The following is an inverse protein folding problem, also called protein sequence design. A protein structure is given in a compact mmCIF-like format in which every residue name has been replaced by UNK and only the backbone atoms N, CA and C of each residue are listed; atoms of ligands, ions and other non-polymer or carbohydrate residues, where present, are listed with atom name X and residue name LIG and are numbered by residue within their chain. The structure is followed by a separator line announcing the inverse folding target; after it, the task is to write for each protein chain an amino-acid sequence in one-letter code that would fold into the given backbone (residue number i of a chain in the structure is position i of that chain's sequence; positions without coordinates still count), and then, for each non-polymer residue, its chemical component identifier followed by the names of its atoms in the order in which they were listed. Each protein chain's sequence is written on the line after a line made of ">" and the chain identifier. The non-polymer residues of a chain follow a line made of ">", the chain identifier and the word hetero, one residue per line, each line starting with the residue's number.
data_IF_388225057175
#
_entry.id   IF_388225057175
#
_cell.length_a   1.000
_cell.length_b   1.000
_cell.length_c   1.000
_cell.angle_alpha   90.00
_cell.angle_beta   90.00
_cell.angle_gamma   90.00
#
_symmetry.space_group_name_H-M   'P 1'
#
loop_
_entity.id
_entity.type
_entity.pdbx_description
1 polymer ?
#
# COMPACT_ATOMS: atom_id res chain seq x y z
N UNK A 1 7.71 39.19 -36.95
CA UNK A 1 7.97 38.82 -35.13
C UNK A 1 7.14 37.61 -35.34
N UNK A 2 8.67 36.23 -34.84
CA UNK A 2 7.75 34.62 -34.80
C UNK A 2 7.88 34.40 -33.30
N UNK A 3 6.58 34.32 -32.84
CA UNK A 3 7.15 33.57 -31.54
C UNK A 3 6.90 32.23 -31.47
N UNK A 4 8.30 32.01 -31.01
CA UNK A 4 8.22 30.35 -30.64
C UNK A 4 7.10 29.56 -29.81
N UNK A 5 6.36 28.45 -30.86
CA UNK A 5 5.33 27.49 -29.97
C UNK A 5 6.35 26.27 -29.65
N UNK A 6 7.44 26.57 -28.41
CA UNK A 6 8.00 25.33 -27.85
C UNK A 6 6.86 24.28 -27.37
N UNK A 7 6.95 22.94 -27.96
CA UNK A 7 6.14 21.68 -27.40
C UNK A 7 6.39 21.56 -25.84
N UNK A 8 4.97 21.80 -25.52
CA UNK A 8 4.84 21.48 -23.81
C UNK A 8 4.84 20.08 -23.44
N UNK A 9 5.41 19.17 -24.36
CA UNK A 9 5.49 17.75 -24.39
C UNK A 9 6.71 17.21 -23.66
N UNK A 10 7.56 17.57 -23.01
CA UNK A 10 9.40 17.52 -22.87
C UNK A 10 9.28 17.76 -21.11
N UNK A 11 8.70 18.67 -20.87
CA UNK A 11 8.86 19.01 -19.02
C UNK A 11 8.45 17.74 -18.16
N UNK A 12 9.47 17.35 -18.42
CA UNK A 12 9.21 16.22 -16.75
C UNK A 12 8.94 17.13 -15.53
N UNK A 13 7.81 16.83 -14.99
CA UNK A 13 7.46 17.32 -13.63
C UNK A 13 8.98 17.58 -12.73
N UNK A 14 8.96 19.01 -11.85
CA UNK A 14 9.95 19.77 -11.37
C UNK A 14 10.44 18.35 -10.25
N UNK A 15 11.47 18.33 -10.41
CA UNK A 15 11.95 17.33 -9.20
C UNK A 15 11.56 17.66 -8.26
N UNK A 16 10.42 17.20 -7.57
CA UNK A 16 10.49 17.68 -5.96
C UNK A 16 11.79 16.58 -4.94
N UNK A 17 12.24 17.88 -4.06
CA UNK A 17 12.77 17.43 -3.22
C UNK A 17 11.33 16.66 -2.32
N UNK A 18 11.58 15.55 -2.25
CA UNK A 18 10.99 14.72 -1.70
C UNK A 18 11.82 14.21 -0.08
N UNK A 19 12.19 14.79 0.61
CA UNK A 19 12.75 14.69 2.17
C UNK A 19 11.48 14.96 2.54
N UNK A 20 10.40 14.21 3.13
CA UNK A 20 9.39 14.04 4.00
C UNK A 20 10.35 13.85 5.37
N UNK A 21 10.03 14.85 6.28
CA UNK A 21 10.39 14.14 7.64
C UNK A 21 9.61 12.96 8.26
N UNK A 22 10.50 12.12 8.36
CA UNK A 22 10.32 10.72 9.15
C UNK A 22 9.77 10.69 10.79
N UNK A 23 9.15 9.87 10.92
CA UNK A 23 8.57 9.89 12.38
C UNK A 23 8.59 8.33 12.84
N UNK A 24 9.52 8.88 14.16
CA UNK A 24 9.47 7.17 14.74
C UNK A 24 8.14 6.52 14.91
N UNK A 25 8.70 5.18 15.15
CA UNK A 25 7.56 4.55 15.54
C UNK A 25 8.03 3.28 15.78
N UNK A 26 7.10 2.42 16.92
CA UNK A 26 7.41 0.99 17.29
C UNK A 26 5.67 0.00 16.77
N UNK A 27 6.49 -1.13 17.29
CA UNK A 27 4.94 -2.23 16.89
C UNK A 27 3.88 -1.90 17.72
N UNK A 28 3.16 -2.02 17.79
CA UNK A 28 1.29 -2.66 18.77
C UNK A 28 2.07 -3.79 18.79
N UNK A 29 1.22 -4.28 20.22
CA UNK A 29 0.52 -5.82 20.74
C UNK A 29 -0.13 -6.60 19.77
N UNK A 30 -1.05 -5.44 18.95
CA UNK A 30 -1.57 -6.54 17.45
C UNK A 30 -0.64 -6.26 16.37
N UNK A 31 0.10 -6.33 16.44
CA UNK A 31 1.37 -6.69 15.24
C UNK A 31 1.58 -8.41 14.88
N UNK A 32 1.13 -8.85 16.31
CA UNK A 32 0.80 -10.08 16.37
C UNK A 32 -0.58 -10.68 16.57
N UNK A 33 -0.54 -12.20 16.32
CA UNK A 33 -2.08 -12.40 16.33
C UNK A 33 -1.51 -13.20 17.75
N UNK A 34 -3.01 -13.51 18.50
CA UNK A 34 -2.96 -13.94 19.80
C UNK A 34 -4.31 -14.89 20.18
N UNK A 35 -3.74 -16.54 20.72
CA UNK A 35 -4.62 -17.26 21.17
C UNK A 35 -4.62 -17.46 22.16
N UNK A 36 -5.53 -16.95 23.09
CA UNK A 36 -5.34 -16.43 24.72
C UNK A 36 -4.07 -15.96 25.33
N UNK A 37 -3.58 -16.59 25.78
CA UNK A 37 -1.89 -15.58 25.68
C UNK A 37 -1.04 -16.48 24.53
N UNK A 38 -1.11 -17.49 23.66
CA UNK A 38 -0.25 -17.96 23.27
C UNK A 38 -0.13 -16.97 21.70
N UNK A 39 1.45 -16.46 21.11
CA UNK A 39 1.74 -16.05 19.91
C UNK A 39 1.10 -17.16 18.67
N UNK A 40 0.24 -16.75 18.12
CA UNK A 40 0.05 -17.61 16.70
C UNK A 40 0.43 -17.06 15.12
N UNK A 41 0.88 -15.99 15.52
CA UNK A 41 1.51 -15.12 14.49
C UNK A 41 1.48 -13.62 14.08
N UNK A 42 2.02 -13.03 12.88
CA UNK A 42 2.17 -11.99 12.33
C UNK A 42 0.85 -11.60 11.96
N UNK A 43 0.23 -10.14 12.31
CA UNK A 43 -1.41 -9.84 11.98
C UNK A 43 -1.24 -9.32 10.58
N UNK A 44 -0.41 -9.68 10.12
CA UNK A 44 -0.79 -9.53 8.84
C UNK A 44 -0.31 -10.33 7.49
N UNK A 45 -0.64 -9.94 6.03
CA UNK A 45 -0.39 -10.57 4.98
C UNK A 45 0.96 -10.68 4.06
N UNK A 46 1.83 -10.97 3.39
CA UNK A 46 2.47 -9.76 2.58
C UNK A 46 1.41 -9.84 1.21
N UNK A 47 0.62 -8.81 1.35
CA UNK A 47 -0.48 -8.31 0.08
C UNK A 47 0.43 -8.30 -0.95
N UNK A 48 1.52 -7.29 -1.26
CA UNK A 48 2.47 -6.68 -1.88
C UNK A 48 3.00 -7.36 -2.70
N UNK A 49 3.45 -8.52 -2.10
CA UNK A 49 4.09 -9.38 -2.38
C UNK A 49 3.76 -10.70 -3.37
N UNK A 50 2.30 -11.12 -2.86
CA UNK A 50 1.53 -11.95 -3.88
C UNK A 50 0.73 -11.52 -4.59
N UNK A 51 0.77 -10.05 -4.98
CA UNK A 51 0.31 -9.71 -5.70
C UNK A 51 1.10 -9.47 -7.34
N UNK A 52 2.46 -8.93 -6.59
CA UNK A 52 3.66 -9.16 -7.56
C UNK A 52 4.16 -10.09 -8.30
N UNK A 53 3.76 -11.37 -7.20
CA UNK A 53 3.76 -12.70 -7.68
C UNK A 53 3.24 -13.42 -8.74
N UNK A 54 2.03 -12.86 -8.78
CA UNK A 54 1.21 -13.08 -9.24
C UNK A 54 0.43 -12.65 -10.61
N UNK A 55 0.98 -10.96 -10.58
CA UNK A 55 1.47 -10.48 -11.46
C UNK A 55 2.28 -11.12 -12.39
N UNK A 56 3.37 -11.36 -12.03
CA UNK A 56 4.72 -11.76 -12.78
C UNK A 56 4.72 -13.51 -13.25
N UNK A 57 3.23 -13.82 -13.02
CA UNK A 57 2.63 -15.41 -13.05
C UNK A 57 3.48 -16.37 -12.27
N UNK A 58 4.24 -15.99 -10.77
CA UNK A 58 4.52 -16.79 -9.68
C UNK A 58 4.53 -17.30 -9.07
N UNK A 59 3.30 -16.92 -8.41
CA UNK A 59 2.61 -17.29 -7.51
C UNK A 59 1.10 -17.00 -7.53
N UNK A 60 0.13 -17.52 -6.35
CA UNK A 60 -1.20 -17.66 -6.13
C UNK A 60 -1.75 -16.24 -5.02
N UNK A 61 -2.79 -15.75 -4.95
CA UNK A 61 -3.74 -14.75 -4.44
C UNK A 61 -4.01 -15.78 -3.40
N UNK A 62 -3.72 -14.97 -2.22
CA UNK A 62 -4.33 -15.55 -0.94
C UNK A 62 -5.97 -15.29 -0.99
N UNK A 63 -6.53 -16.55 -0.60
CA UNK A 63 -7.90 -16.23 -0.55
C UNK A 63 -8.29 -16.69 1.40
N UNK A 64 -9.07 -15.39 1.57
CA UNK A 64 -9.64 -15.26 2.80
C UNK A 64 -11.21 -15.21 2.64
N UNK A 65 -11.62 -15.80 3.61
CA UNK A 65 -13.07 -16.29 3.19
C UNK A 65 -13.39 -15.93 4.97
N UNK A 66 -14.74 -15.86 5.44
CA UNK A 66 -15.45 -15.26 6.84
C UNK A 66 -15.16 -16.08 7.41
N UNK A 67 -14.84 -17.61 7.47
CA UNK A 67 -14.54 -18.59 8.48
C UNK A 67 -13.41 -18.14 9.06
N UNK A 68 -12.55 -17.70 8.19
CA UNK A 68 -10.99 -17.18 8.45
C UNK A 68 -11.17 -16.39 9.55
N UNK A 69 -11.87 -15.52 9.15
CA UNK A 69 -12.15 -14.11 9.98
C UNK A 69 -12.66 -14.66 11.50
N UNK A 70 -13.10 -15.66 11.91
CA UNK A 70 -13.83 -16.12 13.09
C UNK A 70 -13.21 -17.36 13.84
N UNK A 71 -11.93 -17.65 13.29
CA UNK A 71 -10.99 -18.68 13.20
C UNK A 71 -10.28 -18.13 15.05
N UNK A 72 -10.54 -18.25 16.17
CA UNK A 72 -9.57 -18.07 17.27
C UNK A 72 -7.76 -17.98 17.07
N UNK A 73 -7.08 -17.12 17.25
CA UNK A 73 -5.95 -16.28 17.34
C UNK A 73 -6.39 -16.05 15.54
N UNK A 74 -7.05 -15.67 14.67
CA UNK A 74 -7.56 -15.06 13.64
C UNK A 74 -6.63 -13.61 13.55
N UNK A 75 -6.87 -13.01 12.30
CA UNK A 75 -6.31 -11.61 11.72
C UNK A 75 -7.34 -10.98 12.61
N UNK A 76 -6.53 -9.93 13.40
CA UNK A 76 -7.82 -8.72 13.69
C UNK A 76 -7.39 -7.40 13.34
N UNK A 77 -6.37 -7.09 12.07
CA UNK A 77 -5.70 -6.24 10.99
C UNK A 77 -7.42 -6.14 10.21
N UNK A 78 -8.04 -5.06 10.66
CA UNK A 78 -9.22 -5.02 9.67
C UNK A 78 -8.78 -4.95 7.86
N UNK A 79 -7.92 -4.64 7.39
CA UNK A 79 -7.33 -4.26 6.38
C UNK A 79 -7.01 -5.78 5.49
N UNK A 80 -6.81 -6.45 6.31
CA UNK A 80 -6.28 -8.24 5.91
C UNK A 80 -7.52 -8.70 5.26
N UNK A 81 -8.12 -9.38 5.75
CA UNK A 81 -9.49 -9.57 4.83
C UNK A 81 -9.41 -8.55 3.28
N UNK A 82 -10.02 -7.45 3.75
CA UNK A 82 -10.67 -6.27 2.65
C UNK A 82 -9.16 -6.30 1.62
N UNK A 83 -8.05 -6.80 1.99
CA UNK A 83 -6.55 -6.50 1.37
C UNK A 83 -6.90 -8.21 0.09
N UNK A 84 -7.16 -9.07 0.94
CA UNK A 84 -6.90 -10.09 0.13
C UNK A 84 -8.48 -10.18 -1.01
N UNK A 85 -9.29 -9.70 -0.90
CA UNK A 85 -10.31 -9.45 -1.32
C UNK A 85 -10.54 -8.27 -2.38
N UNK A 86 -9.96 -7.26 -2.20
CA UNK A 86 -8.56 -5.98 -3.52
C UNK A 86 -8.27 -6.72 -4.16
N UNK A 87 -7.52 -7.73 -3.60
CA UNK A 87 -6.12 -8.41 -4.81
C UNK A 87 -6.93 -9.65 -5.52
N UNK A 88 -8.25 -9.84 -4.97
CA UNK A 88 -8.61 -11.19 -5.91
C UNK A 88 -9.40 -10.23 -6.99
N UNK A 89 -10.18 -8.86 -6.51
CA UNK A 89 -11.28 -8.12 -7.81
C UNK A 89 -9.96 -7.98 -8.23
N UNK A 90 -8.65 -7.04 -8.29
CA UNK A 90 -8.12 -6.73 -9.12
C UNK A 90 -7.23 -7.84 -10.44
N UNK A 91 -7.32 -8.92 -9.57
CA UNK A 91 -6.87 -9.90 -10.59
C UNK A 91 -7.91 -9.94 -11.69
N UNK A 92 -9.08 -10.33 -11.13
CA UNK A 92 -10.21 -10.50 -11.97
C UNK A 92 -10.42 -8.88 -12.87
N UNK A 93 -10.04 -8.17 -12.72
CA UNK A 93 -10.05 -6.95 -13.46
C UNK A 93 -9.22 -6.83 -14.72
N UNK A 94 -7.84 -7.15 -14.65
CA UNK A 94 -6.48 -8.03 -15.27
C UNK A 94 -6.89 -8.61 -16.14
N UNK A 95 -7.38 -9.80 -15.60
CA UNK A 95 -7.87 -10.60 -16.41
C UNK A 95 -8.41 -10.08 -17.61
N UNK A 96 -9.85 -9.35 -17.12
CA UNK A 96 -10.97 -8.83 -18.45
C UNK A 96 -10.45 -7.87 -18.87
N UNK A 97 -9.44 -7.11 -18.36
CA UNK A 97 -8.97 -6.65 -19.65
C UNK A 97 -8.09 -6.57 -20.70
N UNK A 98 -7.41 -7.69 -19.93
CA UNK A 98 -6.42 -8.72 -21.17
C UNK A 98 -7.26 -9.56 -21.99
N UNK A 99 -8.24 -10.28 -21.83
CA UNK A 99 -9.73 -11.01 -22.30
C UNK A 99 -9.88 -10.45 -23.26
N UNK A 100 -10.16 -8.99 -23.14
CA UNK A 100 -11.27 -7.91 -24.00
C UNK A 100 -10.17 -7.43 -25.31
N UNK A 101 -9.20 -7.52 -24.54
CA UNK A 101 -8.27 -6.73 -25.41
C UNK A 101 -7.47 -7.57 -26.42
N UNK A 102 -7.07 -8.72 -26.28
CA UNK A 102 -6.72 -10.23 -27.11
C UNK A 102 -7.29 -11.07 -27.52
N UNK A 103 -8.72 -11.08 -27.00
CA UNK A 103 -9.79 -12.10 -27.65
C UNK A 103 -10.49 -11.07 -28.97
N UNK A 104 -10.18 -12.16 -30.29
CA UNK A 104 -11.19 -11.04 -31.21
C UNK A 104 -12.51 -11.55 -31.27
N UNK A 105 -13.54 -10.46 -31.51
CA UNK A 105 -14.75 -10.25 -31.43
C UNK A 105 -15.08 -10.36 -32.64
N UNK A 106 -16.10 -10.39 -33.05
CA UNK A 106 -16.68 -10.93 -34.22
C UNK A 106 -17.23 -9.54 -34.74
N UNK A 107 -17.47 -8.64 -34.07
CA UNK A 107 -18.36 -7.69 -34.41
C UNK A 107 -18.25 -6.71 -33.35
N UNK A 108 -17.69 -5.87 -33.26
CA UNK A 108 -17.52 -4.91 -31.54
C UNK A 108 -17.99 -3.31 -32.12
N UNK A 109 -19.61 -3.40 -31.41
CA UNK A 109 -20.13 -1.90 -31.82
C UNK A 109 -19.20 -0.84 -31.27
N UNK A 110 -18.83 -0.13 -31.97
CA UNK A 110 -17.75 1.08 -31.40
C UNK A 110 -18.31 1.89 -30.15
N UNK A 111 -19.27 2.24 -30.01
CA UNK A 111 -19.85 2.97 -28.44
C UNK A 111 -19.89 1.95 -27.55
N UNK A 112 -20.10 0.12 -27.41
CA UNK A 112 -20.12 -0.66 -26.88
C UNK A 112 -18.61 -0.87 -26.40
N UNK A 113 -17.70 -0.78 -27.15
CA UNK A 113 -16.14 -0.96 -27.23
C UNK A 113 -15.82 0.67 -26.37
N UNK A 114 -16.02 1.39 -26.83
CA UNK A 114 -15.86 3.09 -25.85
C UNK A 114 -16.17 2.71 -24.13
N UNK A 115 -17.25 2.54 -24.26
CA UNK A 115 -17.84 2.08 -23.32
C UNK A 115 -16.80 1.50 -22.07
N UNK A 116 -16.39 -0.21 -22.60
CA UNK A 116 -15.87 -1.07 -22.12
C UNK A 116 -14.71 -0.88 -21.89
N UNK A 117 -13.79 -0.02 -22.40
CA UNK A 117 -12.34 0.61 -22.13
C UNK A 117 -12.87 1.17 -21.34
N UNK A 118 -13.61 2.69 -20.86
CA UNK A 118 -13.61 3.56 -20.06
C UNK A 118 -14.04 2.66 -18.95
N UNK A 119 -14.84 2.03 -18.78
CA UNK A 119 -14.93 0.82 -17.72
C UNK A 119 -13.92 0.25 -17.03
N UNK A 120 -13.07 -0.48 -17.93
CA UNK A 120 -12.32 -0.87 -17.51
C UNK A 120 -10.73 -0.01 -17.03
N UNK A 121 -10.15 0.69 -17.72
CA UNK A 121 -9.55 1.63 -17.45
C UNK A 121 -9.44 1.98 -15.89
N UNK A 122 -11.02 2.43 -15.79
CA UNK A 122 -11.58 3.18 -14.21
C UNK A 122 -10.92 1.98 -13.38
N UNK A 123 -11.86 0.91 -13.27
CA UNK A 123 -11.48 -0.38 -12.61
C UNK A 123 -9.58 -1.00 -12.69
N UNK A 124 -9.48 -0.16 -13.37
CA UNK A 124 -7.59 -1.06 -13.28
C UNK A 124 -6.78 0.44 -12.35
N UNK A 125 -7.79 1.58 -12.85
CA UNK A 125 -7.31 2.79 -11.84
C UNK A 125 -7.47 2.60 -10.27
N UNK A 126 -8.34 2.38 -10.50
CA UNK A 126 -8.94 2.32 -8.98
C UNK A 126 -8.85 1.06 -7.87
N UNK A 127 -8.60 -0.14 -8.53
CA UNK A 127 -8.15 -0.92 -8.58
C UNK A 127 -6.79 -1.25 -6.92
N UNK A 128 -5.66 -0.74 -8.55
CA UNK A 128 -4.66 -0.68 -7.94
C UNK A 128 -4.23 0.31 -7.19
N UNK A 129 -5.07 1.35 -6.68
CA UNK A 129 -4.76 2.47 -5.80
C UNK A 129 -5.33 1.70 -4.46
N UNK A 130 -6.64 1.11 -4.18
CA UNK A 130 -7.23 0.42 -3.36
C UNK A 130 -6.28 -0.95 -3.06
N UNK A 131 -5.55 -1.34 -3.82
CA UNK A 131 -4.64 -1.89 -3.35
C UNK A 131 -3.18 -1.85 -2.63
N UNK A 132 -2.89 -0.82 -3.30
CA UNK A 132 -1.64 0.10 -2.26
C UNK A 132 -2.39 0.43 -1.44
N UNK A 133 -3.33 1.61 -0.75
CA UNK A 133 -3.90 2.20 0.48
C UNK A 133 -4.01 0.70 1.05
N UNK A 134 -4.47 -0.34 0.71
CA UNK A 134 -4.95 -1.26 2.01
C UNK A 134 -3.53 -2.41 2.26
N UNK A 135 -3.15 -2.06 1.58
CA UNK A 135 -1.50 -3.06 1.84
C UNK A 135 -0.80 -1.83 2.82
N UNK A 136 -0.58 -0.49 2.49
CA UNK A 136 0.22 0.47 3.50
C UNK A 136 -0.82 0.31 4.88
N UNK A 137 -2.10 0.91 4.49
CA UNK A 137 -3.18 0.42 6.39
C UNK A 137 -2.97 -1.24 6.89
N UNK A 138 -2.57 -2.11 6.51
CA UNK A 138 -2.63 -3.03 6.87
C UNK A 138 -1.14 -3.13 7.86
N UNK A 139 -0.53 -2.70 7.04
CA UNK A 139 1.52 -2.43 7.74
C UNK A 139 1.36 -1.45 8.51
N UNK A 140 0.91 0.03 8.31
CA UNK A 140 0.49 1.13 9.38
C UNK A 140 -0.45 0.15 10.82
N UNK A 141 -1.05 -0.29 10.43
CA UNK A 141 -2.46 -1.25 11.70
C UNK A 141 -1.33 -2.07 12.74
N UNK A 142 -0.27 -2.38 12.37
CA UNK A 142 1.29 -3.06 12.61
C UNK A 142 1.53 -1.80 13.68
N UNK A 143 1.84 -0.92 14.02
CA UNK A 143 2.61 -0.11 13.97
C UNK A 143 1.93 0.81 15.72
N UNK A 144 2.85 1.78 16.33
CA UNK A 144 2.23 3.18 17.34
C UNK A 144 1.63 3.92 16.49
N UNK A 145 1.84 4.19 15.49
CA UNK A 145 0.90 4.91 14.32
C UNK A 145 -0.50 5.36 14.78
N UNK A 146 -0.99 6.90 15.17
CA UNK A 146 -2.50 6.79 15.42
C UNK A 146 -3.33 6.54 14.50
N UNK A 147 -4.15 5.59 15.02
CA UNK A 147 -5.59 5.15 14.08
C UNK A 147 -6.20 6.58 12.90
N UNK A 148 -6.18 7.45 13.63
CA UNK A 148 -7.09 8.75 13.48
C UNK A 148 -5.58 8.98 11.95
N UNK A 149 -4.44 8.92 11.98
CA UNK A 149 -3.51 9.34 10.52
C UNK A 149 -3.80 8.34 9.68
N UNK A 150 -4.02 7.05 9.70
CA UNK A 150 -4.36 6.18 8.35
C UNK A 150 -5.63 5.88 8.08
N UNK A 151 -6.57 5.16 9.32
CA UNK A 151 -7.75 4.84 8.79
C UNK A 151 -8.43 5.08 7.85
N UNK A 152 -9.19 6.10 7.74
CA UNK A 152 -9.45 6.74 6.49
C UNK A 152 -8.91 7.21 5.74
N UNK A 153 -7.72 7.53 5.40
CA UNK A 153 -7.06 8.29 4.86
C UNK A 153 -6.90 7.80 3.74
N UNK A 154 -7.14 8.28 2.18
CA UNK A 154 -6.75 7.55 1.08
C UNK A 154 -5.48 7.79 0.25
N UNK A 155 -4.97 6.68 -0.29
CA UNK A 155 -3.57 6.57 -1.16
C UNK A 155 -2.73 7.96 -0.79
N UNK A 156 -3.46 9.13 -1.38
CA UNK A 156 -2.75 10.17 -2.00
C UNK A 156 -2.55 10.68 -0.54
N UNK A 157 -3.11 10.63 0.76
CA UNK A 157 -2.95 11.22 1.96
C UNK A 157 -2.24 10.56 3.16
N UNK A 158 -2.31 9.19 2.72
CA UNK A 158 -1.19 8.25 3.87
C UNK A 158 0.30 8.66 2.73
N UNK A 159 0.64 9.01 1.61
CA UNK A 159 1.77 9.04 1.16
C UNK A 159 2.45 11.00 1.42
N UNK A 160 1.32 11.74 1.21
CA UNK A 160 1.81 12.84 1.67
C UNK A 160 0.31 13.78 2.22
N UNK A 161 1.28 13.88 3.82
CA UNK A 161 -0.03 14.87 4.55
C UNK A 161 1.08 15.82 5.21
N UNK A 162 0.17 17.07 5.18
CA UNK A 162 0.53 18.27 6.27
C UNK A 162 1.22 17.50 7.47
N UNK A 163 2.32 18.01 8.74
CA UNK A 163 2.36 17.51 9.36
C UNK A 163 1.56 18.47 10.53
N UNK A 164 1.24 17.36 11.20
CA UNK A 164 0.11 18.18 12.14
C UNK A 164 0.43 18.26 13.76
N UNK A 165 1.54 18.26 13.84
CA UNK A 165 2.95 19.36 14.76
C UNK A 165 2.61 20.55 14.59
N UNK A 166 3.29 20.45 13.27
CA UNK A 166 3.57 21.88 12.77
C UNK A 166 2.50 23.06 12.64
N UNK A 167 1.15 22.62 12.58
CA UNK A 167 0.71 23.11 11.91
C UNK A 167 0.06 23.94 12.61
N UNK A 168 0.31 25.48 12.60
CA UNK A 168 0.12 26.75 12.64
C UNK A 168 0.95 27.14 13.81
N UNK A 169 2.40 27.21 13.80
CA UNK A 169 3.19 28.33 14.59
C UNK A 169 3.31 29.08 13.67
N UNK A 170 3.26 30.20 13.57
CA UNK A 170 3.99 31.62 12.83
C UNK A 170 3.75 31.47 11.21
N UNK A 171 2.54 30.86 10.98
CA UNK A 171 2.01 31.10 9.58
C UNK A 171 2.58 30.41 8.20
N UNK A 172 3.49 29.41 9.14
CA UNK A 172 4.18 29.09 7.99
C UNK A 172 3.56 27.47 7.41
N UNK A 173 3.84 27.23 6.02
CA UNK A 173 3.22 26.30 5.38
C UNK A 173 3.23 24.84 6.28
N UNK A 174 2.99 23.89 6.83
CA UNK A 174 3.49 22.33 7.68
C UNK A 174 4.35 22.02 6.37
N UNK A 175 5.48 21.34 6.71
CA UNK A 175 6.33 20.40 5.94
C UNK A 175 5.13 19.06 5.71
N UNK A 176 5.78 18.31 5.15
CA UNK A 176 4.77 17.26 4.10
C UNK A 176 5.55 16.24 5.28
N UNK A 177 4.51 15.00 5.43
CA UNK A 177 4.94 13.57 5.97
C UNK A 177 5.04 12.31 5.12
N UNK A 178 5.42 11.83 4.58
CA UNK A 178 5.03 10.50 4.05
C UNK A 178 4.95 9.28 5.32
N UNK A 179 3.87 8.94 5.75
CA UNK A 179 3.23 7.82 6.39
C UNK A 179 4.23 6.53 5.61
N UNK A 180 4.45 6.61 4.64
CA UNK A 180 4.84 5.14 3.87
C UNK A 180 6.47 5.30 3.77
N UNK A 181 7.12 7.01 3.84
CA UNK A 181 8.66 6.58 3.87
C UNK A 181 8.60 6.91 5.70
N UNK A 182 8.04 6.39 6.57
CA UNK A 182 7.85 6.59 7.83
C UNK A 182 8.14 4.99 8.01
N UNK A 183 7.16 4.56 7.49
CA UNK A 183 7.35 3.07 7.98
C UNK A 183 8.36 2.41 6.99
N UNK A 184 9.14 2.87 5.76
CA UNK A 184 10.32 2.18 5.62
C UNK A 184 11.70 2.72 6.15
N UNK A 185 11.63 3.91 7.37
CA UNK A 185 12.63 4.57 7.43
C UNK A 185 13.54 3.25 8.23
N UNK A 186 12.90 3.04 9.06
CA UNK A 186 13.87 1.99 10.04
C UNK A 186 14.85 1.14 9.47
N UNK A 187 14.18 0.29 7.90
CA UNK A 187 14.38 -1.06 7.51
C UNK A 187 15.40 0.03 6.18
N UNK A 188 15.89 1.60 6.33
CA UNK A 188 16.54 2.20 5.34
C UNK A 188 16.24 2.09 3.85
N UNK A 189 15.35 2.02 3.89
CA UNK A 189 14.08 1.77 2.41
C UNK A 189 13.95 2.87 2.04
N UNK A 190 13.30 3.96 3.43
CA UNK A 190 12.68 5.32 2.58
C UNK A 190 13.17 6.00 1.51
N UNK A 191 14.40 5.75 1.41
CA UNK A 191 14.89 6.92 0.20
C UNK A 191 14.92 6.45 -1.23
N UNK A 192 14.66 4.85 -1.06
CA UNK A 192 13.73 4.47 -2.53
C UNK A 192 12.43 4.82 -2.94
N UNK A 193 11.67 4.90 -1.53
CA UNK A 193 10.94 5.60 -1.55
C UNK A 193 10.43 6.82 -2.14
N UNK A 194 10.95 7.85 -1.50
CA UNK A 194 10.88 9.07 -1.73
C UNK A 194 11.69 9.25 -2.87
N UNK A 195 12.48 8.95 -3.44
CA UNK A 195 12.96 9.01 -4.48
C UNK A 195 12.53 8.58 -6.02
N UNK A 196 11.90 7.32 -5.74
CA UNK A 196 11.06 6.75 -6.64
C UNK A 196 9.74 6.27 -6.21
N UNK A 197 9.27 5.39 -5.82
CA UNK A 197 8.12 4.93 -5.30
C UNK A 197 6.98 6.53 -5.63
N UNK A 198 7.10 7.61 -4.60
CA UNK A 198 6.46 8.86 -4.79
C UNK A 198 6.43 9.28 -5.81
N UNK A 199 6.90 8.98 -7.50
CA UNK A 199 6.66 9.75 -8.70
C UNK A 199 5.95 8.21 -8.89
N UNK A 200 6.60 7.72 -8.84
CA UNK A 200 5.24 6.29 -9.28
C UNK A 200 4.04 6.08 -8.89
N UNK A 201 3.66 6.94 -7.39
CA UNK A 201 2.09 6.89 -6.92
C UNK A 201 1.70 8.04 -7.10
N UNK A 202 2.47 9.22 -7.88
CA UNK A 202 1.89 10.59 -8.55
C UNK A 202 1.31 10.23 -10.14
N UNK A 203 1.74 9.30 -10.30
CA UNK A 203 0.93 8.53 -11.45
C UNK A 203 -0.60 8.16 -11.14
N UNK A 204 -0.70 7.37 -9.97
CA UNK A 204 -1.58 6.70 -9.56
C UNK A 204 -2.47 7.87 -8.87
N UNK A 205 -2.34 8.36 -8.08
CA UNK A 205 -2.91 9.73 -7.82
C UNK A 205 -3.59 10.55 -8.32
N UNK A 206 -2.73 10.85 -9.31
CA UNK A 206 -3.14 11.95 -11.01
C UNK A 206 -4.13 11.06 -11.61
N UNK A 207 -3.60 9.55 -11.81
CA UNK A 207 -5.03 8.85 -12.67
C UNK A 207 -6.22 8.89 -11.96
N UNK A 208 -5.76 9.07 -10.62
CA UNK A 208 -7.07 8.68 -9.48
C UNK A 208 -8.00 10.47 -9.62
N UNK A 209 -6.81 11.00 -9.23
CA UNK A 209 -7.44 12.28 -8.82
C UNK A 209 -7.91 13.19 -10.07
N UNK A 210 -7.33 13.00 -11.60
CA UNK A 210 -7.33 13.66 -12.30
C UNK A 210 -8.01 13.13 -13.12
N UNK A 211 -7.76 11.57 -13.58
CA UNK A 211 -8.65 10.70 -14.68
C UNK A 211 -9.69 10.39 -14.09
N UNK A 212 -9.91 9.45 -12.80
CA UNK A 212 -10.84 9.00 -12.13
C UNK A 212 -11.99 9.77 -11.55
N UNK A 213 -11.55 10.38 -11.34
CA UNK A 213 -12.55 11.66 -9.88
C UNK A 213 -12.97 12.96 -11.25
N UNK A 214 -12.74 13.09 -12.26
CA UNK A 214 -13.26 13.90 -12.63
C UNK A 214 -14.45 13.64 -13.95
N UNK A 215 -15.41 14.49 -13.74
CA UNK A 215 -16.22 13.88 -14.40
C UNK A 215 -16.15 14.51 -16.18
N UNK A 216 -15.26 15.33 -16.39
CA UNK A 216 -15.02 15.91 -17.33
C UNK A 216 -14.04 14.92 -18.10
N UNK A 217 -13.45 13.77 -18.17
CA UNK A 217 -12.49 13.15 -18.53
C UNK A 217 -13.10 11.44 -19.05
N UNK A 218 -14.20 11.01 -18.52
CA UNK A 218 -14.91 10.07 -18.98
C UNK A 218 -15.76 10.34 -20.40
N UNK A 219 -15.23 11.60 -21.20
CA UNK A 219 -16.32 11.86 -21.93
C UNK A 219 -16.42 10.17 -22.92
N UNK A 220 -17.58 10.28 -23.76
CA UNK A 220 -17.42 8.97 -24.64
C UNK A 220 -16.93 9.52 -26.40
N UNK A 221 -15.78 9.47 -26.86
CA UNK A 221 -15.28 9.35 -27.71
C UNK A 221 -15.74 8.15 -29.01
N UNK A 222 -16.69 8.41 -30.08
CA UNK A 222 -16.69 7.20 -30.94
C UNK A 222 -15.57 6.99 -31.63
N UNK A 223 -14.89 5.79 -31.44
CA UNK A 223 -14.24 5.30 -32.27
C UNK A 223 -14.13 4.11 -32.88
N UNK A 224 -13.37 3.66 -33.68
CA UNK A 224 -13.65 1.87 -33.83
C UNK A 224 -12.96 1.33 -32.77
N UNK A 225 -13.28 0.14 -32.67
CA UNK A 225 -13.59 -0.91 -31.59
C UNK A 225 -11.95 -1.24 -31.56
N UNK A 226 -11.47 -1.56 -32.28
CA UNK A 226 -9.81 -1.26 -32.32
C UNK A 226 -8.70 -0.42 -32.10
N UNK A 227 -9.45 0.89 -32.29
CA UNK A 227 -8.67 2.03 -31.47
C UNK A 227 -8.76 2.16 -30.04
N UNK A 228 -10.11 1.66 -29.17
CA UNK A 228 -10.58 1.43 -28.13
C UNK A 228 -9.89 1.13 -27.43
N UNK A 229 -9.59 -0.88 -28.50
CA UNK A 229 -8.52 -1.59 -27.41
C UNK A 229 -7.29 -1.52 -27.99
N UNK A 230 -6.53 -0.75 -28.57
CA UNK A 230 -5.28 -0.70 -28.45
C UNK A 230 -5.24 0.80 -27.21
N UNK A 231 -5.82 1.69 -27.42
CA UNK A 231 -5.84 2.93 -26.49
C UNK A 231 -6.13 2.42 -24.89
N UNK A 232 -6.97 1.25 -24.69
CA UNK A 232 -7.03 0.97 -23.59
C UNK A 232 -6.14 0.06 -22.77
N UNK A 233 -5.62 -0.98 -23.74
CA UNK A 233 -4.23 -1.85 -23.60
C UNK A 233 -3.27 -1.35 -23.65
N UNK A 234 -3.03 0.37 -23.80
CA UNK A 234 -1.88 0.95 -23.90
C UNK A 234 -1.88 2.03 -22.55
N UNK A 235 -3.02 2.33 -22.33
CA UNK A 235 -3.23 2.60 -21.31
C UNK A 235 -2.85 1.97 -19.76
N UNK A 236 -4.03 0.92 -19.89
CA UNK A 236 -3.47 -0.18 -18.66
C UNK A 236 -2.42 -0.62 -18.54
N UNK A 237 -1.63 -0.72 -19.68
CA UNK A 237 0.00 -1.25 -19.51
C UNK A 237 0.72 -0.50 -18.68
N UNK A 238 0.67 0.89 -18.68
CA UNK A 238 1.70 2.05 -18.38
C UNK A 238 1.12 1.81 -16.95
N UNK A 239 -0.39 1.88 -16.50
CA UNK A 239 -0.76 2.02 -15.50
C UNK A 239 -0.15 0.51 -14.19
N UNK A 240 -0.28 -0.38 -14.90
CA UNK A 240 0.05 -2.11 -14.48
C UNK A 240 1.89 -2.19 -14.16
N UNK A 241 2.60 -1.05 -14.88
CA UNK A 241 4.12 -1.09 -14.79
C UNK A 241 4.02 -0.33 -13.92
N UNK A 242 3.67 0.68 -13.87
CA UNK A 242 4.23 1.88 -12.35
C UNK A 242 3.32 0.73 -10.89
N UNK A 243 2.51 0.32 -11.62
CA UNK A 243 1.73 -0.08 -10.37
C UNK A 243 2.79 -1.81 -9.29
N UNK A 244 3.21 -2.84 -10.74
CA UNK A 244 4.17 -3.48 -10.55
C UNK A 244 5.84 -2.96 -9.57
N UNK A 245 6.19 -2.03 -10.34
CA UNK A 245 7.21 -1.18 -9.84
C UNK A 245 6.91 -0.84 -8.02
N UNK A 246 5.47 -0.64 -8.39
CA UNK A 246 5.43 0.21 -6.49
C UNK A 246 5.23 -1.17 -5.68
N UNK A 247 4.81 -2.24 -6.15
CA UNK A 247 4.73 -3.84 -5.45
C UNK A 247 5.76 -3.96 -5.21
N UNK A 248 7.19 -3.63 -5.75
CA UNK A 248 7.99 -3.31 -5.52
C UNK A 248 9.00 -3.12 -3.86
N UNK A 249 8.68 -1.56 -4.12
CA UNK A 249 8.84 -1.04 -3.05
C UNK A 249 8.13 -1.64 -1.40
N UNK A 250 6.80 -2.23 -1.76
CA UNK A 250 6.00 -2.19 -0.73
C UNK A 250 6.45 -3.98 -0.02
N UNK A 251 6.41 -4.57 -0.92
CA UNK A 251 6.72 -5.83 -0.59
C UNK A 251 8.27 -6.16 0.04
N UNK A 252 9.31 -4.92 -0.30
CA UNK A 252 10.49 -4.84 0.52
C UNK A 252 10.29 -4.76 2.05
N UNK A 253 9.23 -3.21 2.35
CA UNK A 253 9.05 -3.20 3.48
C UNK A 253 8.11 -3.79 4.24
N UNK A 254 7.20 -5.13 3.32
CA UNK A 254 6.92 -6.13 3.87
C UNK A 254 7.28 -7.14 4.55
N UNK A 255 8.12 -7.34 3.65
CA UNK A 255 9.49 -8.50 3.97
C UNK A 255 10.08 -8.12 4.84
N UNK A 256 10.57 -6.89 5.23
CA UNK A 256 11.71 -6.14 6.64
C UNK A 256 10.28 -6.41 7.52
N UNK A 257 9.50 -5.97 7.35
CA UNK A 257 8.53 -6.05 8.62
C UNK A 257 8.00 -7.70 8.88
N UNK A 258 8.21 -8.21 7.89
CA UNK A 258 7.62 -10.17 8.53
C UNK A 258 8.71 -10.40 9.48
N UNK A 259 10.26 -10.31 8.74
CA UNK A 259 11.79 -10.55 9.26
C UNK A 259 11.77 -10.23 10.41
N UNK A 260 11.72 -8.90 10.89
CA UNK A 260 11.96 -8.07 12.39
C UNK A 260 10.60 -9.06 13.51
N UNK A 261 9.70 -8.78 12.88
CA UNK A 261 8.36 -9.26 13.86
C UNK A 261 8.59 -11.09 13.83
N UNK A 262 9.05 -11.62 12.95
CA UNK A 262 9.55 -12.96 13.33
C UNK A 262 10.47 -13.31 14.67
N UNK A 263 11.55 -12.24 14.56
CA UNK A 263 12.76 -12.58 15.43
C UNK A 263 12.04 -11.70 16.80
N UNK A 264 11.40 -10.56 16.43
CA UNK A 264 10.79 -10.27 17.82
C UNK A 264 9.74 -11.64 18.75
N UNK A 265 8.98 -12.01 18.07
CA UNK A 265 7.94 -12.99 18.35
C UNK A 265 8.40 -14.26 19.04
N UNK A 266 9.40 -14.41 18.08
CA UNK A 266 10.81 -15.46 19.05
C UNK A 266 11.15 -15.43 19.99
N UNK A 267 11.78 -14.00 20.66
CA UNK A 267 12.63 -13.56 21.56
C UNK A 267 11.11 -13.40 22.29
N UNK A 268 9.91 -13.01 22.33
CA UNK A 268 9.28 -13.17 23.06
C UNK A 268 8.52 -14.53 23.74
N UNK A 269 8.59 -15.37 22.59
CA UNK A 269 8.32 -16.72 22.79
C UNK A 269 8.96 -17.23 24.17
N UNK A 270 10.51 -17.01 23.88
CA UNK A 270 11.49 -17.61 24.55
C UNK A 270 11.24 -17.16 26.38
N UNK A 271 11.10 -16.00 26.62
CA UNK A 271 11.24 -15.17 27.79
C UNK A 271 10.01 -15.51 28.16
N UNK A 272 8.72 -15.85 27.85
CA UNK A 272 7.90 -16.83 28.36
C UNK A 272 7.98 -17.82 28.44
N UNK A 273 8.30 -19.03 28.05
CA UNK A 273 8.56 -19.72 28.74
C UNK A 273 9.67 -19.76 29.78
N UNK A 274 10.60 -19.46 29.92
CA UNK A 274 11.46 -18.90 31.06
C UNK A 274 10.67 -18.03 32.41
N UNK A 275 9.14 -18.03 32.26
CA UNK A 275 8.84 -17.28 33.31
C UNK A 275 8.22 -16.18 32.92
N UNK A 276 8.22 -15.70 32.55
CA UNK A 276 7.69 -14.06 32.15
C UNK A 276 6.42 -14.15 32.29
N UNK A 277 5.24 -13.26 32.72
CA UNK A 277 3.75 -13.15 32.87
C UNK A 277 3.91 -12.48 31.77
N UNK A 278 2.43 -13.10 31.26
CA UNK A 278 1.85 -12.13 29.75
C UNK A 278 1.64 -10.83 30.11
N UNK A 279 1.75 -10.04 31.49
CA UNK A 279 1.00 -9.08 31.56
C UNK A 279 2.04 -7.80 31.78
N UNK A 280 3.62 -8.79 31.68
CA UNK A 280 4.86 -8.02 31.94
C UNK A 280 5.46 -7.55 31.24
N UNK A 281 4.87 -8.07 30.01
CA UNK A 281 5.04 -8.08 28.19
C UNK A 281 5.23 -6.66 27.97
N UNK A 282 5.55 -5.84 28.46
CA UNK A 282 4.84 -4.63 27.82
C UNK A 282 6.56 -4.06 27.07
N UNK A 283 6.66 -4.36 25.96
CA UNK A 283 7.31 -4.49 25.29
C UNK A 283 7.54 -3.30 24.26
N UNK A 284 8.76 -2.43 24.45
CA UNK A 284 9.25 -1.79 23.24
C UNK A 284 9.88 -2.54 21.84
N UNK A 285 8.38 -2.46 21.08
CA UNK A 285 9.09 -3.15 19.76
C UNK A 285 9.49 -2.38 18.80
N UNK A 286 10.50 -1.85 19.20
CA UNK A 286 11.28 -1.08 17.74
C UNK A 286 11.89 -1.95 16.44
N UNK A 287 11.32 -1.35 15.54
CA UNK A 287 11.42 -1.60 14.20
C UNK A 287 13.24 -1.77 13.96
N UNK A 288 13.37 -2.62 13.13
CA UNK A 288 14.81 -2.64 12.99
C UNK A 288 16.00 -2.51 13.90
N UNK A 289 15.68 -2.67 15.01
CA UNK A 289 16.57 -3.26 16.47
C UNK A 289 16.35 -4.31 16.87
N UNK A 290 17.59 -4.40 17.00
CA UNK A 290 17.43 -5.78 18.20
C UNK A 290 16.21 -6.09 19.63
N UNK A 291 15.69 -7.39 19.80
CA UNK A 291 14.59 -7.18 20.84
C UNK A 291 15.45 -7.18 22.23
N UNK A 292 15.47 -6.62 22.74
CA UNK A 292 16.39 -6.01 24.33
C UNK A 292 14.78 -6.30 25.11
N UNK A 293 15.16 -7.45 26.57
CA UNK A 293 14.10 -7.06 27.64
C UNK A 293 15.40 -6.67 28.44
N UNK A 294 14.77 -5.12 29.55
CA UNK A 294 14.96 -4.96 30.80
C UNK A 294 14.54 -5.96 31.37
N UNK A 295 15.16 -6.54 32.52
CA UNK A 295 14.55 -7.50 33.55
C UNK A 295 13.96 -6.05 34.68
N UNK A 296 12.90 -6.10 34.97
CA UNK A 296 12.95 -4.97 35.55
C UNK A 296 13.56 -5.19 37.08
N UNK A 297 14.72 -4.18 37.72
CA UNK A 297 15.27 -3.67 38.51
C UNK A 297 14.39 -4.82 39.84
N UNK A 298 14.20 -5.41 40.61
CA UNK A 298 13.79 -5.61 41.65
C UNK A 298 13.76 -4.25 42.71
N UNK A 299 12.67 -3.26 42.68
CA UNK A 299 12.99 -2.61 43.73
C UNK A 299 13.05 -2.99 44.98
N UNK A 300 13.85 -2.73 45.96
CA UNK A 300 13.83 -3.02 47.48
C UNK A 300 12.98 -3.16 47.99
N UNK A 301 12.36 -3.64 48.59
CA UNK A 301 10.69 -3.35 49.53
C UNK A 301 11.11 -2.88 50.54
N UNK A 302 10.20 -1.80 51.09
CA UNK A 302 9.87 -0.83 51.51
C UNK A 302 10.49 -0.55 52.66
#
# INVERSE_FOLDING_TARGET
>A
MTTNEVSRKDQRPPHRDWHGSHQEWGYRPQAFRWDGHKLVGINFIPLAREMRAWLKQRGQLPLLSNADLTTTGGYTNPFTFSGGSIALILARVVNAYYDYCTVPSAQDDPIDAEIERLRLYNEVVLYTARMCETTIKQLLYCTQFPESRYMKKALGQLLEAPCTTCRKENGKKPHLISLVGSLAHPFHLCLEFDHCAMDHMALGNTLRNSQAAHSGIQTLNIRTADVSKADLRSGCDEVMQGFIHMLSHLEKVEEAMLDDLAQKGAAIELLRRNGLPAEEANFRLMPGEPFHHEARAEQPPP
#
